data_IF_553546000437
#
_entry.id   IF_553546000437
#
_cell.length_a   1.000
_cell.length_b   1.000
_cell.length_c   1.000
_cell.angle_alpha   90.00
_cell.angle_beta   90.00
_cell.angle_gamma   90.00
#
_symmetry.space_group_name_H-M   'P 1'
#
loop_
_entity.id
_entity.type
_entity.pdbx_description
1 polymer ?
#
# COMPACT_ATOMS: atom_id res chain seq x y z
N UNK A 1 -60.35 4.00 -21.73
CA UNK A 1 -59.47 5.01 -21.33
C UNK A 1 -58.42 4.18 -20.67
N UNK A 2 -57.17 4.53 -22.03
CA UNK A 2 -55.92 5.19 -21.42
C UNK A 2 -55.27 4.63 -23.30
N UNK A 3 -55.46 5.81 -24.16
CA UNK A 3 -54.83 6.08 -25.44
C UNK A 3 -53.77 6.72 -25.02
N UNK A 4 -52.36 6.02 -25.19
CA UNK A 4 -51.19 6.50 -24.69
C UNK A 4 -50.02 5.65 -24.97
N UNK A 5 -50.00 5.12 -26.27
CA UNK A 5 -48.76 4.61 -26.42
C UNK A 5 -48.15 4.85 -28.01
N UNK A 6 -49.01 5.06 -29.27
CA UNK A 6 -48.69 5.29 -30.34
C UNK A 6 -48.33 6.72 -31.17
N UNK A 7 -46.98 7.46 -30.00
CA UNK A 7 -46.31 8.75 -30.88
C UNK A 7 -45.32 8.37 -30.92
N UNK A 8 -44.96 6.70 -31.86
CA UNK A 8 -43.59 6.51 -32.06
C UNK A 8 -43.07 7.30 -33.51
N UNK A 9 -42.70 8.66 -33.11
CA UNK A 9 -42.55 8.88 -34.81
C UNK A 9 -41.92 8.15 -35.73
N UNK A 10 -42.76 8.00 -37.22
CA UNK A 10 -42.23 7.51 -38.25
C UNK A 10 -40.58 7.94 -38.56
N UNK A 11 -39.55 7.80 -37.97
CA UNK A 11 -38.47 8.16 -38.51
C UNK A 11 -38.24 7.46 -39.26
N UNK A 12 -38.06 8.23 -40.51
CA UNK A 12 -36.91 7.54 -41.92
C UNK A 12 -35.93 6.39 -41.60
N UNK A 13 -36.04 5.20 -41.77
CA UNK A 13 -34.87 4.15 -41.90
C UNK A 13 -33.56 4.92 -42.37
N UNK A 14 -32.84 4.67 -41.14
CA UNK A 14 -31.12 4.92 -41.07
C UNK A 14 -31.01 4.87 -42.67
N UNK A 15 -30.38 5.75 -43.58
CA UNK A 15 -29.74 5.95 -44.88
C UNK A 15 -28.36 4.78 -44.79
N UNK A 16 -27.57 4.74 -44.02
CA UNK A 16 -26.57 3.88 -43.16
C UNK A 16 -26.50 2.48 -42.51
N UNK A 17 -26.56 1.13 -43.34
CA UNK A 17 -26.95 -0.16 -42.65
C UNK A 17 -25.93 -0.10 -41.45
N UNK A 18 -26.32 -0.74 -40.20
CA UNK A 18 -25.43 -0.53 -38.52
C UNK A 18 -24.64 -1.46 -39.04
N UNK A 19 -23.36 -0.47 -38.64
CA UNK A 19 -22.12 -0.66 -38.17
C UNK A 19 -21.56 -1.85 -37.56
N UNK A 20 -21.64 -2.86 -38.13
CA UNK A 20 -21.19 -4.12 -37.24
C UNK A 20 -19.77 -4.43 -37.34
N UNK A 21 -19.06 -4.45 -36.15
CA UNK A 21 -17.71 -4.76 -35.29
C UNK A 21 -17.48 -5.74 -35.08
N UNK A 22 -17.25 -6.61 -35.17
CA UNK A 22 -16.89 -8.38 -34.88
C UNK A 22 -15.94 -8.17 -33.65
N UNK A 23 -16.38 -8.44 -32.43
CA UNK A 23 -15.65 -8.30 -31.31
C UNK A 23 -14.40 -8.69 -31.11
N UNK A 24 -14.10 -9.67 -31.73
CA UNK A 24 -12.69 -10.31 -32.31
C UNK A 24 -11.68 -9.42 -32.70
N UNK A 25 -12.46 -8.76 -33.43
CA UNK A 25 -11.85 -7.58 -34.48
C UNK A 25 -11.59 -6.40 -33.71
N UNK A 26 -12.69 -5.93 -33.04
CA UNK A 26 -12.81 -4.84 -32.19
C UNK A 26 -11.21 -5.29 -30.96
N UNK A 27 -11.57 -6.08 -30.04
CA UNK A 27 -10.59 -6.42 -29.53
C UNK A 27 -9.10 -6.80 -29.59
N UNK A 28 -8.84 -6.98 -31.39
CA UNK A 28 -7.46 -6.88 -31.67
C UNK A 28 -6.61 -5.40 -31.79
N UNK A 29 -7.36 -4.56 -31.44
CA UNK A 29 -6.97 -3.17 -31.60
C UNK A 29 -6.16 -2.84 -32.76
N UNK A 30 -5.02 -3.70 -32.88
CA UNK A 30 -4.01 -3.34 -33.75
C UNK A 30 -4.07 -4.41 -34.69
N UNK A 31 -4.12 -3.95 -36.21
CA UNK A 31 -4.70 -4.40 -37.80
C UNK A 31 -3.42 -6.01 -37.81
N UNK A 32 -2.02 -5.72 -37.26
CA UNK A 32 -1.00 -6.60 -37.19
C UNK A 32 -1.15 -7.49 -36.14
N UNK A 33 -2.33 -8.52 -36.29
CA UNK A 33 -2.61 -9.66 -35.22
C UNK A 33 -2.52 -9.33 -33.78
N UNK A 34 -3.22 -8.00 -33.70
CA UNK A 34 -2.99 -7.45 -32.25
C UNK A 34 -1.60 -7.15 -31.56
N UNK A 35 -0.63 -6.90 -32.26
CA UNK A 35 0.33 -6.28 -32.06
C UNK A 35 1.12 -5.24 -33.18
N UNK A 36 1.50 -4.16 -32.57
CA UNK A 36 2.55 -3.26 -32.91
C UNK A 36 3.52 -2.62 -33.07
N UNK A 37 4.58 -3.02 -33.64
CA UNK A 37 5.92 -2.46 -33.60
C UNK A 37 6.44 -1.10 -34.03
N UNK A 38 6.62 0.06 -33.36
CA UNK A 38 7.17 1.22 -33.60
C UNK A 38 8.84 1.24 -33.27
N UNK A 39 9.69 1.78 -34.17
CA UNK A 39 10.46 2.22 -34.16
C UNK A 39 11.55 3.02 -34.39
N UNK A 40 12.02 3.90 -32.84
CA UNK A 40 12.46 5.64 -32.31
C UNK A 40 14.61 5.50 -32.88
N UNK A 41 14.59 6.16 -33.05
CA UNK A 41 16.16 6.58 -33.07
C UNK A 41 17.22 5.94 -32.31
N UNK A 42 16.72 5.76 -31.04
CA UNK A 42 17.03 4.53 -30.01
C UNK A 42 16.59 4.08 -29.36
N UNK A 43 15.02 3.97 -29.44
CA UNK A 43 14.67 2.98 -28.79
C UNK A 43 13.17 1.89 -29.78
N UNK A 44 12.52 0.82 -29.39
CA UNK A 44 11.68 -0.08 -29.50
C UNK A 44 10.88 -0.21 -29.09
N UNK A 45 9.21 0.22 -29.45
CA UNK A 45 8.15 -0.25 -28.82
C UNK A 45 7.16 -0.81 -29.36
N UNK A 46 7.01 -1.68 -28.71
CA UNK A 46 6.30 -2.98 -28.99
C UNK A 46 4.88 -2.83 -27.95
N UNK A 47 3.82 -2.79 -28.24
CA UNK A 47 2.03 -2.99 -28.18
C UNK A 47 1.95 -3.83 -28.37
N UNK A 48 0.84 -4.40 -27.54
CA UNK A 48 0.22 -5.43 -27.29
C UNK A 48 -1.61 -5.12 -27.45
N UNK A 49 -2.47 -5.97 -27.79
CA UNK A 49 -3.70 -5.79 -27.51
C UNK A 49 -3.95 -6.36 -26.01
N UNK A 50 -5.50 -6.28 -25.30
CA UNK A 50 -4.90 -6.44 -24.35
C UNK A 50 -5.31 -8.06 -24.05
N UNK A 51 -4.82 -9.03 -23.42
CA UNK A 51 -5.40 -10.95 -23.75
C UNK A 51 -5.14 -10.90 -24.56
N UNK A 52 -4.18 -10.56 -25.81
CA UNK A 52 -3.30 -11.23 -26.78
C UNK A 52 -2.19 -12.00 -26.41
N UNK A 53 -1.12 -11.40 -25.85
CA UNK A 53 -0.45 -11.96 -25.26
C UNK A 53 -0.44 -13.06 -23.90
N UNK A 54 0.08 -14.38 -24.30
CA UNK A 54 -0.19 -15.37 -22.52
C UNK A 54 0.24 -14.82 -21.34
N UNK A 55 0.99 -13.85 -21.48
CA UNK A 55 1.63 -13.09 -20.68
C UNK A 55 1.14 -12.06 -19.32
N UNK A 56 0.14 -11.80 -20.33
CA UNK A 56 -0.74 -10.41 -20.45
C UNK A 56 0.26 -9.29 -20.77
N UNK A 57 1.18 -9.23 -21.38
CA UNK A 57 1.83 -7.87 -21.51
C UNK A 57 1.41 -7.28 -22.46
N UNK A 58 1.34 -6.21 -22.55
CA UNK A 58 0.21 -5.30 -23.16
C UNK A 58 1.57 -3.81 -23.72
N UNK A 59 2.42 -3.94 -23.52
CA UNK A 59 3.63 -3.00 -23.75
C UNK A 59 4.74 -3.17 -23.71
N UNK A 60 5.56 -3.02 -24.61
CA UNK A 60 7.33 -3.30 -24.17
C UNK A 60 8.23 -2.34 -25.13
N UNK A 61 9.03 -1.51 -24.16
CA UNK A 61 9.76 -0.24 -24.58
C UNK A 61 11.47 -0.82 -24.28
N UNK A 62 11.98 -0.99 -25.67
CA UNK A 62 13.50 -1.27 -25.19
C UNK A 62 14.21 -0.27 -25.20
N UNK A 63 14.64 0.34 -24.66
CA UNK A 63 15.85 1.21 -25.08
C UNK A 63 17.48 0.92 -25.27
N UNK A 64 18.12 1.69 -26.73
CA UNK A 64 19.33 1.25 -26.63
C UNK A 64 20.39 2.32 -26.47
N UNK A 65 21.51 2.06 -26.22
CA UNK A 65 22.71 2.57 -26.22
C UNK A 65 22.92 3.79 -27.26
N UNK A 66 22.99 3.02 -28.76
CA UNK A 66 23.24 3.28 -29.75
C UNK A 66 22.52 3.37 -30.91
N UNK A 67 22.16 4.09 -31.85
CA UNK A 67 21.25 4.17 -33.01
C UNK A 67 21.10 2.95 -33.69
N UNK A 68 21.65 2.10 -34.08
CA UNK A 68 21.68 0.58 -34.35
C UNK A 68 21.07 -0.41 -33.67
N UNK A 69 20.81 0.09 -32.10
CA UNK A 69 19.70 -0.17 -31.17
C UNK A 69 20.51 -2.46 -31.12
N UNK A 70 21.93 -2.20 -30.92
CA UNK A 70 22.06 -3.59 -30.78
C UNK A 70 22.36 -3.58 -29.10
N UNK A 71 22.56 -2.97 -28.33
CA UNK A 71 23.02 -3.28 -27.18
C UNK A 71 21.92 -2.70 -26.23
N UNK A 72 20.85 -3.39 -25.96
CA UNK A 72 19.60 -2.79 -24.98
C UNK A 72 20.41 -1.77 -23.56
N UNK A 73 19.76 -1.03 -22.86
CA UNK A 73 20.16 -0.65 -21.82
C UNK A 73 18.82 -0.51 -20.71
N UNK A 74 17.94 -0.11 -21.29
CA UNK A 74 16.77 -0.49 -20.38
C UNK A 74 15.58 -1.23 -21.23
N UNK A 75 14.88 -1.88 -20.52
CA UNK A 75 13.71 -3.01 -21.07
C UNK A 75 12.41 -2.55 -19.98
N UNK A 76 11.03 -2.04 -20.17
CA UNK A 76 10.11 -1.81 -19.58
C UNK A 76 9.20 -3.01 -20.28
N UNK A 77 8.10 -3.00 -19.36
CA UNK A 77 7.23 -4.08 -19.39
C UNK A 77 6.29 -3.32 -18.78
N UNK A 78 4.98 -3.32 -19.58
CA UNK A 78 3.87 -3.41 -18.35
C UNK A 78 2.86 -3.94 -18.88
N UNK A 79 2.24 -5.36 -18.19
CA UNK A 79 1.20 -5.82 -18.06
C UNK A 79 -0.63 -5.31 -17.25
N UNK A 80 -0.95 -6.13 -17.95
CA UNK A 80 -2.76 -6.06 -17.47
C UNK A 80 -3.29 -7.71 -17.33
N UNK A 81 -4.13 -7.59 -16.68
CA UNK A 81 -5.38 -8.87 -16.49
C UNK A 81 -4.13 -10.04 -15.86
N UNK A 82 -3.73 -9.64 -15.61
CA UNK A 82 -2.21 -11.03 -14.58
C UNK A 82 -3.12 -11.59 -13.11
N UNK A 83 -3.05 -12.21 -13.21
CA UNK A 83 -3.72 -12.75 -11.57
C UNK A 83 -2.85 -12.12 -10.13
N UNK A 84 -1.61 -12.66 -10.91
CA UNK A 84 -0.36 -12.07 -10.39
C UNK A 84 -0.46 -10.42 -9.85
N UNK A 85 -1.22 -9.59 -10.40
CA UNK A 85 -1.05 -8.21 -10.03
C UNK A 85 0.25 -7.25 -10.67
N UNK A 86 1.32 -8.02 -11.20
CA UNK A 86 2.62 -7.64 -11.92
C UNK A 86 2.21 -6.41 -13.17
N UNK A 87 2.36 -5.32 -12.76
CA UNK A 87 1.71 -4.02 -14.20
C UNK A 87 3.24 -3.84 -14.82
N UNK A 88 4.09 -3.57 -13.82
CA UNK A 88 5.60 -3.07 -14.50
C UNK A 88 6.86 -3.90 -14.31
N UNK A 89 7.54 -4.19 -14.99
CA UNK A 89 8.88 -4.41 -15.29
C UNK A 89 10.00 -3.82 -15.73
N UNK A 90 10.88 -3.82 -15.03
CA UNK A 90 11.91 -2.70 -15.86
C UNK A 90 13.51 -3.99 -15.61
N UNK A 91 14.00 -3.98 -17.12
CA UNK A 91 14.80 -4.63 -16.84
C UNK A 91 16.22 -3.90 -17.12
N UNK A 92 17.41 -4.19 -16.85
CA UNK A 92 18.56 -3.18 -16.72
C UNK A 92 19.29 -4.59 -17.56
N UNK A 93 19.62 -4.87 -18.33
CA UNK A 93 20.03 -6.03 -19.09
C UNK A 93 22.09 -5.91 -18.93
N UNK A 94 22.53 -4.48 -19.40
CA UNK A 94 23.48 -4.59 -18.39
C UNK A 94 24.70 -4.39 -17.53
N UNK A 95 23.42 -4.33 -16.26
CA UNK A 95 23.73 -4.47 -15.18
C UNK A 95 23.77 -5.41 -14.37
N UNK A 96 22.67 -6.61 -15.08
CA UNK A 96 21.86 -7.79 -14.75
C UNK A 96 21.11 -7.56 -13.92
N UNK A 97 20.40 -6.30 -13.72
CA UNK A 97 19.89 -5.87 -13.16
C UNK A 97 18.01 -5.58 -13.17
N UNK A 98 17.15 -6.34 -12.59
CA UNK A 98 15.65 -5.50 -12.91
C UNK A 98 14.88 -5.25 -11.39
N UNK A 99 13.48 -4.68 -11.74
CA UNK A 99 12.38 -3.77 -11.41
C UNK A 99 11.13 -4.79 -10.92
N UNK A 100 10.91 -4.79 -10.40
CA UNK A 100 9.15 -5.32 -10.42
C UNK A 100 8.43 -4.58 -9.75
N UNK A 101 7.17 -4.00 -10.71
CA UNK A 101 6.12 -3.19 -9.73
C UNK A 101 4.59 -3.60 -9.76
N UNK A 102 3.84 -4.06 -8.49
CA UNK A 102 2.96 -5.04 -8.94
C UNK A 102 2.15 -3.77 -8.11
N UNK A 103 0.95 -3.59 -8.68
CA UNK A 103 -0.58 -2.70 -7.91
C UNK A 103 -0.32 -3.00 -6.15
N UNK A 104 -0.81 -2.06 -6.07
CA UNK A 104 -0.30 -1.46 -4.65
C UNK A 104 0.46 -2.15 -3.59
N UNK A 105 1.11 -2.59 -3.33
CA UNK A 105 1.82 -2.96 -2.33
C UNK A 105 3.31 -2.93 -2.14
N UNK A 106 3.62 -1.68 -1.49
CA UNK A 106 4.72 -0.90 -1.69
C UNK A 106 5.20 -1.87 0.09
N UNK A 107 6.92 -2.25 0.13
CA UNK A 107 7.16 -3.27 0.70
C UNK A 107 8.62 -2.52 0.99
N UNK A 108 9.39 -2.39 2.16
CA UNK A 108 10.98 -2.36 2.01
C UNK A 108 11.00 -1.18 2.62
N UNK A 109 10.42 -0.32 2.46
CA UNK A 109 10.98 1.31 3.60
C UNK A 109 9.86 2.05 4.59
N UNK A 110 8.74 1.90 3.87
CA UNK A 110 7.43 2.42 4.10
C UNK A 110 6.65 1.35 4.39
N UNK A 111 5.86 0.84 5.26
CA UNK A 111 4.61 -0.09 5.01
C UNK A 111 3.42 1.04 5.45
N UNK A 112 2.23 1.02 4.76
CA UNK A 112 1.62 2.01 5.46
C UNK A 112 0.37 0.87 5.04
N UNK A 113 -0.85 1.01 6.24
CA UNK A 113 -2.00 0.16 6.09
C UNK A 113 -2.67 1.27 6.45
N UNK A 114 -4.24 1.23 5.70
CA UNK A 114 -5.30 2.15 5.61
C UNK A 114 -6.60 1.45 6.11
N UNK A 115 -7.26 2.06 7.04
CA UNK A 115 -8.85 0.85 7.76
C UNK A 115 -9.84 1.96 7.27
N UNK A 116 -11.10 1.17 7.13
CA UNK A 116 -12.32 1.58 7.59
C UNK A 116 -12.90 1.14 8.42
N UNK A 117 -14.37 1.81 9.34
CA UNK A 117 -15.57 1.27 9.58
C UNK A 117 -15.03 0.57 10.82
N UNK A 118 -13.68 0.54 11.28
CA UNK A 118 -12.69 0.02 12.67
C UNK A 118 -13.71 0.43 13.83
N UNK A 119 -14.13 -0.27 14.99
CA UNK A 119 -14.82 0.10 16.25
C UNK A 119 -13.95 0.95 16.93
N UNK A 120 -12.31 1.05 17.15
CA UNK A 120 -11.44 1.35 17.61
C UNK A 120 -11.29 2.71 17.10
N UNK A 121 -11.67 2.99 15.73
CA UNK A 121 -11.53 4.33 15.14
C UNK A 121 -10.16 4.15 14.77
N UNK A 122 -9.41 3.20 14.37
CA UNK A 122 -8.01 2.84 13.80
C UNK A 122 -8.67 2.96 12.49
N UNK A 123 -7.49 4.48 11.48
CA UNK A 123 -8.05 4.35 10.03
C UNK A 123 -6.57 4.40 9.89
N UNK A 124 -5.23 4.10 10.17
CA UNK A 124 -3.98 4.00 9.12
C UNK A 124 -3.18 3.81 10.18
N UNK A 125 -2.19 2.55 9.93
CA UNK A 125 -1.09 2.36 10.59
C UNK A 125 0.06 2.64 9.56
N UNK A 126 1.18 3.10 9.80
CA UNK A 126 2.30 2.95 9.18
C UNK A 126 3.81 3.09 10.01
N UNK A 127 4.34 2.19 8.99
CA UNK A 127 5.62 1.56 9.70
C UNK A 127 7.37 1.86 8.74
N UNK A 128 7.85 2.93 9.30
CA UNK A 128 9.48 2.96 8.30
C UNK A 128 10.65 2.36 9.17
N UNK A 129 11.08 1.63 8.14
CA UNK A 129 12.43 0.90 8.02
C UNK A 129 13.44 0.60 7.74
N UNK A 130 14.56 0.09 8.20
CA UNK A 130 15.69 0.13 7.27
C UNK A 130 16.37 -1.14 7.46
N UNK A 131 17.43 -1.26 7.14
CA UNK A 131 18.41 -2.43 6.40
C UNK A 131 19.62 -2.21 7.13
N UNK A 132 19.95 -0.74 7.47
CA UNK A 132 21.53 -0.43 7.76
C UNK A 132 21.32 -0.26 9.51
N UNK A 133 22.34 -1.42 9.82
CA UNK A 133 22.60 -1.33 11.18
C UNK A 133 22.84 -0.38 11.69
N UNK A 134 23.47 0.75 11.30
CA UNK A 134 23.98 1.45 11.87
C UNK A 134 23.73 2.85 11.77
N UNK A 135 22.40 3.07 11.14
CA UNK A 135 20.76 3.78 11.07
C UNK A 135 20.02 3.11 12.42
N UNK A 136 19.88 2.25 12.72
CA UNK A 136 19.53 1.47 13.55
C UNK A 136 20.33 2.08 15.03
N UNK A 137 21.56 2.27 15.41
CA UNK A 137 22.50 2.77 16.51
C UNK A 137 21.82 3.98 17.08
N UNK A 138 20.96 4.16 17.96
CA UNK A 138 20.39 4.84 18.67
C UNK A 138 19.59 4.91 19.52
N UNK A 139 19.53 4.64 21.28
CA UNK A 139 18.41 4.63 21.85
C UNK A 139 17.66 2.89 22.25
N UNK A 140 17.20 2.69 23.17
CA UNK A 140 16.41 1.82 23.57
C UNK A 140 15.46 0.97 23.21
N UNK A 141 15.68 -0.45 23.30
CA UNK A 141 14.56 -1.44 22.06
C UNK A 141 14.92 -1.39 20.39
N UNK A 142 15.30 -2.25 19.91
CA UNK A 142 15.21 -2.56 18.52
C UNK A 142 14.27 -3.32 18.25
N UNK A 143 12.94 -2.82 17.72
CA UNK A 143 12.20 -4.07 16.93
C UNK A 143 12.70 -4.59 15.23
N UNK A 144 12.48 -5.81 15.51
CA UNK A 144 13.01 -6.01 14.10
C UNK A 144 11.89 -7.00 13.56
N UNK A 145 12.07 -6.60 12.11
CA UNK A 145 10.33 -7.89 11.17
C UNK A 145 11.39 -8.65 10.40
N UNK A 146 11.33 -9.92 10.46
CA UNK A 146 11.65 -10.75 9.05
C UNK A 146 11.35 -10.46 7.73
N UNK A 147 12.30 -9.78 7.24
CA UNK A 147 12.15 -8.85 6.38
C UNK A 147 12.84 -9.84 4.79
N UNK A 148 12.43 -11.43 5.23
CA UNK A 148 12.61 -12.45 3.87
C UNK A 148 13.53 -12.31 3.30
N UNK A 149 13.56 -11.87 1.90
CA UNK A 149 14.78 -12.35 0.67
C UNK A 149 16.27 -11.08 1.53
N UNK A 150 15.87 -10.51 2.20
CA UNK A 150 16.52 -8.70 2.31
C UNK A 150 17.33 -8.75 3.76
N UNK A 151 16.51 -9.94 4.54
CA UNK A 151 17.05 -10.02 5.90
C UNK A 151 16.65 -10.21 6.90
N UNK A 152 17.17 -8.87 8.14
CA UNK A 152 16.57 -8.18 9.37
C UNK A 152 16.54 -6.88 8.84
N UNK A 153 14.83 -6.86 8.91
CA UNK A 153 14.60 -5.01 9.05
C UNK A 153 14.35 -4.45 10.41
N UNK A 154 15.14 -3.44 10.51
CA UNK A 154 14.88 -2.67 11.92
C UNK A 154 13.85 -1.49 11.24
N UNK A 155 12.62 -1.00 13.07
CA UNK A 155 12.13 -0.88 12.69
C UNK A 155 12.69 0.87 13.35
N UNK A 156 12.36 1.92 12.90
CA UNK A 156 12.96 3.14 12.87
C UNK A 156 11.64 4.27 13.30
N UNK A 157 10.48 3.89 13.39
CA UNK A 157 9.24 4.86 13.38
C UNK A 157 7.69 3.99 13.18
N UNK A 158 7.36 3.81 14.39
CA UNK A 158 5.71 3.46 13.80
C UNK A 158 4.73 4.92 13.98
N UNK A 159 3.54 4.90 13.57
CA UNK A 159 2.90 5.61 13.15
C UNK A 159 0.96 5.15 13.50
N UNK A 160 0.36 5.92 14.05
CA UNK A 160 -0.85 4.62 14.48
C UNK A 160 -1.75 6.16 14.09
N UNK A 161 -2.97 6.31 13.07
CA UNK A 161 -4.27 7.42 13.32
C UNK A 161 -5.25 6.75 13.36
N UNK A 162 -6.22 7.99 13.83
CA UNK A 162 -7.37 7.29 14.00
C UNK A 162 -8.41 8.92 14.33
N UNK A 163 -9.82 8.53 13.60
CA UNK A 163 -10.81 9.39 13.53
C UNK A 163 -11.56 9.50 14.88
N UNK A 164 -12.49 10.35 15.03
CA UNK A 164 -12.89 11.23 16.40
C UNK A 164 -13.34 10.24 16.68
N UNK A 165 -13.35 10.07 18.08
CA UNK A 165 -14.24 9.18 18.59
C UNK A 165 -15.12 10.15 19.46
N UNK A 166 -16.38 10.16 19.05
CA UNK A 166 -17.97 11.13 20.15
C UNK A 166 -18.58 10.75 21.18
N UNK A 167 -17.37 9.51 21.84
CA UNK A 167 -17.39 8.92 22.63
C UNK A 167 -16.50 9.64 23.96
N UNK A 168 -15.79 10.29 23.48
CA UNK A 168 -14.70 10.54 24.01
C UNK A 168 -14.41 12.37 24.06
N UNK A 169 -14.07 12.65 25.10
CA UNK A 169 -13.68 14.32 25.23
C UNK A 169 -12.64 14.47 24.37
N UNK A 170 -11.95 15.71 23.53
CA UNK A 170 -10.96 15.72 23.02
C UNK A 170 -10.14 16.14 23.56
N UNK A 171 -10.09 16.88 24.76
CA UNK A 171 -8.87 17.31 25.65
C UNK A 171 -9.23 17.80 26.97
N UNK A 172 -10.07 16.92 27.66
CA UNK A 172 -10.76 17.04 28.90
C UNK A 172 -10.57 15.60 29.99
N UNK A 173 -10.02 15.74 30.89
CA UNK A 173 -9.63 14.32 32.06
C UNK A 173 -10.99 14.93 32.46
N UNK A 174 -12.40 13.24 32.34
CA UNK A 174 -13.30 13.37 33.18
C UNK A 174 -12.84 12.70 34.44
N UNK A 175 -13.08 13.22 35.48
CA UNK A 175 -13.47 12.70 36.72
C UNK A 175 -14.57 11.99 37.04
N UNK A 176 -14.91 10.83 36.69
CA UNK A 176 -16.34 9.77 36.68
C UNK A 176 -15.92 9.71 37.86
N UNK A 177 -17.00 10.48 39.05
CA UNK A 177 -17.68 10.20 40.10
C UNK A 177 -18.41 8.82 39.82
N UNK A 178 -18.25 7.59 40.48
CA UNK A 178 -19.11 6.17 40.84
C UNK A 178 -19.27 6.01 42.20
N UNK A 179 -20.54 6.26 42.53
CA UNK A 179 -21.46 5.34 43.32
C UNK A 179 -21.08 4.09 44.06
N UNK A 180 -20.15 3.71 44.42
CA UNK A 180 -20.19 2.27 44.98
C UNK A 180 -19.98 1.94 46.45
N UNK A 181 -20.99 1.01 46.65
CA UNK A 181 -21.35 1.28 48.28
C UNK A 181 -20.70 2.21 49.18
N UNK A 182 -22.39 2.90 49.25
CA UNK A 182 -21.77 4.78 49.73
C UNK A 182 -20.51 5.55 49.68
N UNK A 183 -19.57 5.10 49.14
CA UNK A 183 -18.14 5.63 49.05
C UNK A 183 -18.29 6.46 47.83
N UNK A 184 -17.34 7.88 47.41
CA UNK A 184 -17.49 8.19 46.20
C UNK A 184 -16.28 7.94 46.22
N UNK A 185 -15.80 7.48 44.63
CA UNK A 185 -14.90 7.13 44.09
C UNK A 185 -14.51 7.61 43.04
N UNK A 186 -13.62 9.04 42.98
CA UNK A 186 -12.86 9.35 42.14
C UNK A 186 -12.34 8.35 41.40
N UNK A 187 -12.87 7.90 40.27
CA UNK A 187 -11.95 7.49 39.33
C UNK A 187 -11.45 8.19 37.84
N UNK A 188 -10.56 8.43 37.98
CA UNK A 188 -9.85 9.00 36.62
C UNK A 188 -9.99 8.41 35.71
N UNK A 189 -11.11 8.56 34.91
CA UNK A 189 -11.32 7.89 33.99
C UNK A 189 -10.60 9.07 32.21
N UNK A 190 -8.90 8.19 32.16
CA UNK A 190 -7.60 8.77 31.08
C UNK A 190 -8.07 8.09 29.66
N UNK A 191 -9.22 8.37 28.95
CA UNK A 191 -9.58 8.21 28.11
C UNK A 191 -9.51 9.42 26.87
N UNK A 192 -8.39 10.16 26.64
CA UNK A 192 -7.99 11.21 25.72
C UNK A 192 -8.28 10.18 24.32
N UNK A 193 -8.91 11.20 23.65
CA UNK A 193 -9.11 11.10 21.73
C UNK A 193 -7.52 11.32 21.14
N UNK A 194 -7.08 10.12 21.25
CA UNK A 194 -6.01 11.06 20.25
C UNK A 194 -5.94 10.41 18.93
N UNK A 195 -6.22 11.37 18.15
CA UNK A 195 -5.26 11.31 16.80
C UNK A 195 -4.71 10.91 15.91
N UNK A 196 -3.62 11.07 16.69
CA UNK A 196 -2.32 9.97 16.13
C UNK A 196 -1.13 10.02 17.23
N UNK A 197 -0.69 8.97 17.36
CA UNK A 197 0.20 8.20 18.34
C UNK A 197 1.35 7.90 16.79
N UNK A 198 2.83 8.45 17.55
CA UNK A 198 3.74 8.36 16.93
C UNK A 198 4.70 7.71 17.96
N UNK A 199 5.42 6.42 17.61
CA UNK A 199 6.43 6.03 17.97
C UNK A 199 7.89 6.56 17.99
N UNK A 200 8.70 7.07 17.91
CA UNK A 200 10.10 7.10 17.02
C UNK A 200 11.04 6.29 17.92
N UNK A 201 10.98 5.06 17.53
CA UNK A 201 11.65 4.02 17.97
C UNK A 201 13.17 4.16 18.62
N UNK A 202 13.87 4.91 17.47
CA UNK A 202 14.94 5.33 17.33
C UNK A 202 15.54 6.22 18.81
N UNK A 203 14.97 7.73 18.28
CA UNK A 203 14.68 8.69 19.43
C UNK A 203 14.04 8.10 20.97
N UNK A 204 13.40 6.61 21.18
CA UNK A 204 13.06 6.80 22.12
C UNK A 204 11.89 7.49 23.07
N UNK A 205 11.06 8.20 22.22
CA UNK A 205 9.73 9.15 22.17
C UNK A 205 9.06 8.66 21.49
N UNK A 206 7.61 8.93 22.45
CA UNK A 206 6.26 8.91 22.04
C UNK A 206 5.38 9.92 21.97
N UNK A 207 5.24 10.51 20.87
CA UNK A 207 4.75 11.97 20.28
C UNK A 207 2.80 11.29 20.27
N UNK A 208 2.31 11.95 21.33
CA UNK A 208 0.43 11.73 21.24
C UNK A 208 0.24 12.77 20.76
N UNK A 209 -0.64 12.92 19.70
CA UNK A 209 -1.53 14.64 19.48
C UNK A 209 -3.48 13.62 19.86
N UNK A 210 -3.74 14.60 20.27
CA UNK A 210 -5.03 14.84 20.19
C UNK A 210 -6.22 15.56 19.33
N UNK A 211 -7.54 14.43 19.33
CA UNK A 211 -8.18 15.55 18.50
C UNK A 211 -8.16 17.03 18.80
N UNK A 212 -9.35 17.88 18.31
CA UNK A 212 -9.33 19.50 18.01
C UNK A 212 -10.61 19.38 18.94
N UNK A 213 -10.56 20.20 20.27
CA UNK A 213 -11.82 20.38 21.00
C UNK A 213 -12.89 21.42 20.53
N UNK A 214 -13.93 20.93 20.53
CA UNK A 214 -15.07 22.23 19.59
C UNK A 214 -14.52 23.30 20.53
N UNK A 215 -14.57 24.20 19.13
CA UNK A 215 -14.22 25.65 18.83
C UNK A 215 -12.83 25.75 19.43
N UNK A 216 -12.13 25.13 19.22
CA UNK A 216 -10.31 25.02 19.73
C UNK A 216 -9.72 25.22 17.76
N UNK A 217 -8.91 25.86 17.82
CA UNK A 217 -8.31 25.70 16.65
C UNK A 217 -6.55 25.27 16.83
N UNK A 218 -6.03 24.75 17.88
CA UNK A 218 -5.16 24.05 18.16
C UNK A 218 -5.63 22.53 19.48
N UNK A 219 -4.74 21.70 18.75
CA UNK A 219 -5.18 20.59 19.46
C UNK A 219 -4.08 20.38 20.47
N UNK A 220 -4.23 19.91 21.18
CA UNK A 220 -3.52 18.85 23.18
C UNK A 220 -2.55 18.05 22.27
N UNK A 221 -1.21 17.53 23.25
CA UNK A 221 -0.51 16.70 22.82
C UNK A 221 0.50 16.62 23.80
N UNK A 222 1.22 15.28 23.47
CA UNK A 222 2.03 14.72 25.00
C UNK A 222 3.18 14.45 23.82
N UNK A 223 4.26 14.35 24.93
CA UNK A 223 5.60 14.02 24.00
C UNK A 223 6.39 13.82 25.58
N UNK A 224 6.53 11.61 25.36
CA UNK A 224 7.16 11.32 26.57
C UNK A 224 8.22 10.40 26.35
N UNK A 225 9.47 10.69 26.83
CA UNK A 225 10.97 9.70 26.59
C UNK A 225 11.00 8.44 27.28
N UNK A 226 11.00 7.73 27.12
CA UNK A 226 11.14 6.46 27.57
C UNK A 226 12.68 6.31 28.38
N UNK A 227 13.72 7.23 28.35
CA UNK A 227 14.76 7.66 28.97
C UNK A 227 14.33 8.01 30.83
N UNK A 228 14.96 7.59 31.64
CA UNK A 228 14.50 7.55 32.61
C UNK A 228 14.70 8.88 33.07
N UNK A 229 14.05 9.62 33.89
CA UNK A 229 14.15 10.83 34.53
C UNK A 229 13.87 12.30 33.01
N UNK A 230 13.83 11.72 32.01
CA UNK A 230 13.16 12.79 31.27
C UNK A 230 11.85 13.10 31.10
N UNK A 231 12.06 14.56 31.44
CA UNK A 231 9.96 15.35 31.75
C UNK A 231 9.52 14.81 30.42
N UNK A 232 8.36 14.76 30.73
CA UNK A 232 7.01 14.94 29.81
C UNK A 232 6.92 16.06 28.80
N UNK A 233 7.05 16.51 28.14
CA UNK A 233 6.79 17.66 27.23
C UNK A 233 4.67 17.65 27.24
N UNK A 234 4.56 18.59 27.83
CA UNK A 234 2.87 18.42 27.79
C UNK A 234 2.51 20.00 27.10
N UNK A 235 2.08 19.81 26.09
CA UNK A 235 1.32 20.63 25.40
C UNK A 235 -0.24 21.11 25.48
N UNK A 236 -0.87 22.06 25.93
CA UNK A 236 -2.25 22.04 26.80
C UNK A 236 -2.93 23.37 26.16
N UNK A 237 -4.00 23.36 25.79
CA UNK A 237 -4.38 23.93 24.35
C UNK A 237 -4.98 25.42 25.05
N UNK A 238 -5.14 25.25 26.73
CA UNK A 238 -5.75 25.84 27.73
C UNK A 238 -4.27 26.64 28.19
N UNK A 239 -3.75 27.97 28.22
CA UNK A 239 -2.73 28.46 29.37
C UNK A 239 -2.72 28.09 30.23
N UNK A 240 -3.98 28.23 31.07
CA UNK A 240 -4.14 28.33 32.46
C UNK A 240 -4.72 27.10 33.15
N UNK A 241 -4.62 26.29 31.90
CA UNK A 241 -4.63 24.39 32.37
C UNK A 241 -3.42 23.81 33.53
N UNK A 242 -4.38 23.44 34.78
CA UNK A 242 -2.83 22.70 35.44
C UNK A 242 -2.44 22.01 34.56
N UNK A 243 -1.08 22.04 34.64
CA UNK A 243 -0.47 20.71 34.49
C UNK A 243 -0.60 19.63 35.53
N UNK A 244 -0.79 18.28 34.63
CA UNK A 244 -1.01 16.77 35.18
C UNK A 244 0.03 16.56 35.93
N UNK A 245 -0.65 16.07 37.20
CA UNK A 245 0.67 15.31 38.02
C UNK A 245 1.42 14.41 37.69
N UNK A 246 2.59 14.12 37.93
CA UNK A 246 3.56 13.22 37.69
C UNK A 246 3.12 11.88 37.13
N UNK A 247 2.41 11.13 38.56
CA UNK A 247 2.36 10.24 38.79
C UNK A 247 1.25 9.84 37.25
N UNK A 248 0.07 10.67 37.15
CA UNK A 248 -0.73 10.65 35.94
C UNK A 248 -0.03 10.22 34.99
N UNK A 249 1.21 11.01 34.27
CA UNK A 249 1.86 11.22 33.25
C UNK A 249 2.94 9.65 33.59
N UNK A 250 3.33 9.33 34.36
CA UNK A 250 4.00 8.05 34.01
C UNK A 250 3.06 7.02 34.08
N UNK A 251 1.50 6.63 34.53
CA UNK A 251 0.90 5.87 34.38
C UNK A 251 0.69 5.88 32.65
N UNK A 252 0.39 7.01 32.02
CA UNK A 252 0.40 7.33 30.65
C UNK A 252 1.04 7.00 29.79
N UNK A 253 2.31 7.00 30.03
CA UNK A 253 4.25 6.83 29.47
C UNK A 253 4.04 5.04 29.47
N UNK A 254 3.28 4.78 30.65
CA UNK A 254 3.37 3.09 30.88
C UNK A 254 2.62 2.79 30.22
N UNK A 255 1.08 3.02 29.55
CA UNK A 255 -0.15 2.65 29.12
C UNK A 255 0.71 3.30 27.21
N UNK A 256 1.41 3.62 27.27
CA UNK A 256 2.06 3.86 25.78
C UNK A 256 2.84 3.05 25.27
N UNK A 257 4.24 2.88 26.23
CA UNK A 257 5.13 1.55 25.73
C UNK A 257 4.15 0.38 25.63
N UNK A 258 2.59 -0.07 26.53
CA UNK A 258 1.86 -1.33 26.00
C UNK A 258 2.21 -0.82 24.55
N UNK A 259 1.31 0.30 24.24
CA UNK A 259 0.85 0.20 23.01
C UNK A 259 1.41 0.47 21.79
N UNK A 260 3.08 0.82 21.75
CA UNK A 260 3.97 0.46 21.04
C UNK A 260 4.30 -0.79 20.65
N UNK A 261 4.15 -1.55 22.36
CA UNK A 261 4.44 -3.20 21.76
C UNK A 261 3.54 -3.58 20.78
N UNK A 262 2.12 -3.64 21.28
CA UNK A 262 0.92 -4.16 20.44
C UNK A 262 0.85 -3.53 18.80
N UNK A 263 1.18 -2.18 18.83
CA UNK A 263 1.77 -1.70 17.13
C UNK A 263 2.18 -2.46 16.79
N UNK A 264 3.63 -2.55 17.02
CA UNK A 264 4.48 -3.54 16.60
C UNK A 264 4.75 -5.38 16.20
N UNK A 265 3.37 -5.56 17.52
CA UNK A 265 3.29 -6.89 17.22
C UNK A 265 2.06 -6.78 15.74
N UNK A 266 0.94 -5.87 15.84
CA UNK A 266 0.02 -6.08 14.84
C UNK A 266 0.89 -5.87 13.49
N UNK A 267 1.70 -4.90 13.29
CA UNK A 267 3.04 -4.91 12.17
C UNK A 267 3.86 -6.31 11.81
N UNK A 268 4.02 -7.17 12.67
CA UNK A 268 4.91 -8.00 12.55
C UNK A 268 4.27 -8.96 12.12
N UNK A 269 2.78 -9.14 12.63
CA UNK A 269 1.49 -10.24 12.11
C UNK A 269 1.25 -10.14 10.50
N UNK A 270 1.29 -8.63 10.53
CA UNK A 270 0.97 -8.16 9.72
C UNK A 270 1.93 -8.13 7.95
N UNK A 271 3.08 -8.13 8.61
CA UNK A 271 4.47 -8.66 7.80
C UNK A 271 4.47 -9.90 7.47
N UNK A 272 4.31 -11.01 8.35
CA UNK A 272 4.42 -12.00 7.99
C UNK A 272 3.22 -12.66 7.26
N UNK A 273 2.12 -12.24 6.96
CA UNK A 273 1.32 -12.49 6.43
C UNK A 273 1.45 -12.16 4.79
N UNK A 274 2.05 -11.00 4.51
CA UNK A 274 2.56 -10.39 3.88
C UNK A 274 3.85 -11.24 2.84
N UNK A 275 4.80 -11.93 3.91
CA UNK A 275 5.64 -12.50 3.48
C UNK A 275 5.08 -14.25 2.65
N UNK A 276 3.95 -14.47 3.40
CA UNK A 276 3.18 -15.59 2.95
C UNK A 276 2.78 -15.19 1.57
N UNK A 277 1.75 -14.44 1.52
CA UNK A 277 1.51 -13.73 0.28
C UNK A 277 2.67 -13.24 -1.03
N UNK A 278 3.74 -12.83 -0.53
CA UNK A 278 4.87 -12.98 -1.51
C UNK A 278 5.55 -14.66 -1.70
N UNK A 279 5.63 -15.54 -0.95
CA UNK A 279 5.58 -17.00 -1.55
C UNK A 279 4.78 -17.74 -2.57
N UNK A 280 3.46 -16.85 -1.94
CA UNK A 280 2.27 -17.42 -2.97
C UNK A 280 2.64 -17.18 -4.46
N UNK A 281 3.13 -15.66 -4.36
CA UNK A 281 3.07 -14.76 -5.80
C UNK A 281 4.51 -15.61 -6.51
N UNK A 282 5.43 -16.12 -5.55
CA UNK A 282 6.16 -16.84 -6.51
C UNK A 282 6.46 -17.97 -6.69
N UNK A 283 5.37 -18.57 -6.54
CA UNK A 283 4.78 -20.04 -7.12
C UNK A 283 4.34 -19.61 -8.14
N UNK A 284 3.11 -18.43 -8.20
CA UNK A 284 2.20 -18.23 -9.63
C UNK A 284 3.42 -17.47 -9.82
N UNK A 285 4.00 -16.70 -10.34
CA UNK A 285 4.95 -16.35 -11.56
C UNK A 285 5.57 -17.72 -12.22
N UNK A 286 5.60 -19.02 -10.95
CA UNK A 286 6.37 -20.06 -12.06
C UNK A 286 4.72 -20.53 -13.13
N UNK A 287 3.34 -20.11 -12.92
CA UNK A 287 2.61 -20.51 -13.39
C UNK A 287 1.46 -19.76 -13.41
N UNK A 288 1.76 -18.31 -14.97
CA UNK A 288 1.72 -17.63 -15.11
C UNK A 288 -0.08 -17.73 -15.77
N UNK A 289 -1.30 -17.30 -15.16
CA UNK A 289 -1.89 -16.93 -15.10
C UNK A 289 -3.16 -15.83 -15.50
N UNK A 290 -4.16 -15.69 -16.65
CA UNK A 290 -4.32 -14.39 -16.67
C UNK A 290 -6.26 -14.23 -16.27
N UNK A 291 -6.33 -13.60 -15.66
CA UNK A 291 -7.63 -12.98 -15.73
C UNK A 291 -8.71 -13.25 -16.66
N UNK A 292 -9.61 -13.59 -17.46
CA UNK A 292 -10.36 -13.58 -18.59
C UNK A 292 -11.58 -13.44 -17.90
N UNK A 293 -12.08 -12.36 -18.66
CA UNK A 293 -13.48 -11.95 -18.58
C UNK A 293 -15.01 -13.55 -19.21
N UNK A 294 -15.78 -13.35 -18.53
CA UNK A 294 -16.84 -14.02 -18.70
C UNK A 294 -17.10 -14.60 -20.34
N UNK A 295 -17.27 -13.43 -20.60
CA UNK A 295 -16.92 -12.90 -22.78
C UNK A 295 -16.62 -13.40 -23.20
N UNK A 296 -14.60 -13.60 -22.52
CA UNK A 296 -13.44 -13.90 -23.44
C UNK A 296 -13.48 -15.33 -23.53
N UNK A 297 -13.70 -16.26 -22.41
CA UNK A 297 -13.74 -17.35 -22.08
C UNK A 297 -14.66 -18.51 -23.46
N UNK A 298 -15.39 -17.74 -23.68
CA UNK A 298 -16.10 -18.66 -24.49
C UNK A 298 -15.63 -18.66 -26.22
N UNK A 299 -14.09 -17.95 -26.02
CA UNK A 299 -13.53 -17.54 -27.46
C UNK A 299 -12.26 -18.52 -27.33
N UNK A 300 -12.06 -18.52 -26.28
CA UNK A 300 -10.66 -19.70 -25.67
C UNK A 300 -11.12 -21.27 -26.03
N UNK A 301 -12.09 -21.80 -26.23
CA UNK A 301 -12.23 -23.19 -26.58
C UNK A 301 -11.29 -23.74 -27.95
N UNK A 302 -11.49 -22.50 -28.91
CA UNK A 302 -10.83 -22.53 -30.21
C UNK A 302 -9.79 -23.00 -30.31
N UNK A 303 -8.86 -22.43 -29.58
CA UNK A 303 -7.12 -22.58 -29.22
C UNK A 303 -6.71 -23.78 -28.69
N UNK A 304 -7.19 -24.55 -28.00
CA UNK A 304 -6.46 -25.54 -27.99
C UNK A 304 -5.35 -26.23 -28.76
N UNK A 305 -4.61 -25.69 -29.77
CA UNK A 305 -3.62 -26.22 -30.46
C UNK A 305 -2.51 -25.45 -30.86
N UNK A 306 -1.38 -25.09 -29.72
CA UNK A 306 -0.08 -24.42 -29.86
C UNK A 306 0.63 -24.86 -28.23
N UNK A 307 0.89 -25.90 -27.51
CA UNK A 307 1.57 -25.95 -26.61
C UNK A 307 3.26 -25.36 -27.44
N UNK A 308 3.88 -24.45 -27.02
CA UNK A 308 5.25 -24.12 -27.61
C UNK A 308 6.16 -24.56 -25.93
N UNK A 309 6.75 -25.09 -25.72
CA UNK A 309 7.64 -25.68 -24.17
C UNK A 309 8.64 -24.74 -24.24
N UNK A 310 8.59 -23.89 -22.92
CA UNK A 310 9.66 -23.25 -23.15
C UNK A 310 10.77 -23.90 -21.87
N UNK A 311 11.98 -24.83 -22.20
CA UNK A 311 12.90 -25.35 -21.94
C UNK A 311 14.14 -24.37 -22.00
N UNK A 312 14.78 -23.33 -21.26
CA UNK A 312 16.03 -23.02 -21.92
C UNK A 312 16.71 -22.36 -19.75
N UNK A 313 17.14 -23.42 -19.49
CA UNK A 313 18.15 -23.52 -18.56
C UNK A 313 18.98 -21.96 -18.47
N UNK A 314 18.83 -21.16 -17.68
CA UNK A 314 19.65 -19.87 -17.64
C UNK A 314 20.33 -20.46 -16.06
N UNK A 315 21.61 -20.18 -16.38
CA UNK A 315 22.41 -20.35 -15.13
C UNK A 315 22.29 -19.12 -14.27
N UNK A 316 22.65 -19.76 -12.68
CA UNK A 316 22.54 -18.75 -11.61
C UNK A 316 23.40 -17.75 -11.42
N UNK A 317 23.29 -16.39 -12.05
CA UNK A 317 23.81 -15.37 -11.64
C UNK A 317 23.25 -14.98 -10.08
N UNK A 318 23.89 -14.55 -10.00
CA UNK A 318 23.44 -13.48 -8.27
C UNK A 318 22.68 -12.45 -8.48
N UNK A 319 21.56 -12.48 -7.96
CA UNK A 319 20.23 -11.88 -9.00
C UNK A 319 20.08 -10.55 -7.22
N UNK A 320 20.25 -9.69 -7.78
CA UNK A 320 19.60 -8.12 -6.82
C UNK A 320 18.83 -7.61 -7.12
N UNK A 321 17.68 -7.96 -6.53
CA UNK A 321 16.35 -7.29 -6.98
C UNK A 321 15.85 -5.97 -6.17
N UNK A 322 15.87 -5.29 -7.11
CA UNK A 322 15.64 -3.36 -6.30
C UNK A 322 14.23 -3.12 -6.80
N UNK A 323 13.54 -2.68 -6.38
CA UNK A 323 11.65 -2.85 -6.44
C UNK A 323 11.46 -0.99 -6.23
N UNK A 324 10.97 -0.29 -7.17
CA UNK A 324 11.55 0.93 -6.99
C UNK A 324 9.52 1.77 -7.77
N UNK A 325 8.57 2.48 -6.68
CA UNK A 325 7.70 2.75 -6.79
C UNK A 325 7.54 4.00 -7.49
N UNK A 326 6.89 4.58 -8.51
CA UNK A 326 6.64 6.19 -8.80
C UNK A 326 5.13 6.08 -8.53
N UNK A 327 4.81 7.56 -7.23
CA UNK A 327 3.47 8.11 -7.39
C UNK A 327 2.76 8.65 -8.38
N UNK A 328 1.69 8.27 -8.73
CA UNK A 328 0.38 9.23 -9.61
C UNK A 328 0.44 10.71 -9.01
N UNK A 329 0.43 11.93 -8.92
CA UNK A 329 -0.08 12.87 -8.44
C UNK A 329 -2.09 12.47 -8.20
N UNK A 330 -2.06 12.70 -7.05
CA UNK A 330 -3.74 13.22 -7.19
C UNK A 330 -3.97 14.16 -5.99
#
# INVERSE_FOLDING_TARGET
DAADDDNVLDLPPSWVAKLHVDRKAYKRRFVTAGQRTTLFRKAKVEEFAENNHAQGLVLRITQFRNVARTLPVQVREVFKNRKDKLHLRVRYPLEGKFEEHFLPEVIHKRTVESFEGRDDFLVGRSVALTEDKDEAKAGAASFVLPGGGSGELVVLKMAEKYDRNDRKDADEVRIASSIVDYVIMDYVIMDYDARKRTYNVRDGSIHVQFHYAVGKITSGSRVYHKAPGTPVDVFQVDPMATRPKESILDRELQAAIQMEKECYNNIRHSDVETQEILKFRRREEASIALETSIFDAQDDESKHDRVDDPHKAGKDVRIFIYIYILLPEM
#
